data_IF_562219401237
#
_entry.id   IF_562219401237
#
_cell.length_a   1.000
_cell.length_b   1.000
_cell.length_c   1.000
_cell.angle_alpha   90.00
_cell.angle_beta   90.00
_cell.angle_gamma   90.00
#
_symmetry.space_group_name_H-M   'P 1'
#
loop_
_entity.id
_entity.type
_entity.pdbx_description
1 polymer ?
#
# COMPACT_ATOMS: atom_id res chain seq x y z
N UNK A 1 0.20 12.44 5.37
CA UNK A 1 1.81 11.71 5.24
C UNK A 1 2.16 11.58 3.42
N UNK A 2 3.94 12.08 4.20
CA UNK A 2 4.57 11.99 2.63
C UNK A 2 4.86 10.56 2.35
N UNK A 3 5.59 10.12 0.94
CA UNK A 3 5.93 9.22 0.59
C UNK A 3 7.66 8.85 1.61
N UNK A 4 8.25 9.87 1.60
CA UNK A 4 9.35 9.22 2.60
C UNK A 4 8.96 8.94 3.98
N UNK A 5 7.71 9.08 4.66
CA UNK A 5 7.32 9.08 6.35
C UNK A 5 6.69 8.08 6.27
N UNK A 6 6.25 7.37 5.43
CA UNK A 6 5.93 5.91 4.79
C UNK A 6 6.56 4.80 4.73
N UNK A 7 7.54 5.13 3.95
CA UNK A 7 8.80 4.27 4.27
C UNK A 7 9.39 4.30 5.23
N UNK A 8 9.64 5.09 5.94
CA UNK A 8 10.08 5.63 7.77
C UNK A 8 9.67 4.87 8.83
N UNK A 9 8.14 4.74 8.43
CA UNK A 9 6.96 4.33 9.20
C UNK A 9 7.82 2.81 9.28
N UNK A 10 7.22 2.24 7.78
CA UNK A 10 7.48 0.73 7.68
C UNK A 10 8.73 0.20 8.15
N UNK A 11 9.88 0.67 7.71
CA UNK A 11 11.45 0.89 8.38
C UNK A 11 11.70 0.48 9.71
N UNK A 12 10.61 1.01 10.42
CA UNK A 12 10.65 1.07 12.15
C UNK A 12 10.01 -0.46 12.17
N UNK A 13 9.01 -1.04 11.81
CA UNK A 13 8.08 -1.59 12.36
C UNK A 13 7.60 -1.48 12.51
N UNK A 14 6.55 0.02 11.96
CA UNK A 14 5.50 0.49 12.56
C UNK A 14 3.99 -0.18 11.45
N UNK A 15 3.56 -0.53 11.28
CA UNK A 15 2.28 -0.84 10.25
C UNK A 15 0.95 -0.82 10.81
N UNK A 16 0.21 -0.23 9.54
CA UNK A 16 -1.36 -0.36 9.78
C UNK A 16 -1.82 -1.16 9.14
N UNK A 17 -3.44 -1.52 9.50
CA UNK A 17 -3.84 -2.51 9.04
C UNK A 17 -4.68 -2.60 7.80
N UNK A 18 -4.32 -1.51 7.33
CA UNK A 18 -5.20 -1.06 5.87
C UNK A 18 -4.16 -0.07 5.07
N UNK A 19 -3.47 -0.26 3.77
CA UNK A 19 -2.83 0.53 3.08
C UNK A 19 -3.42 0.87 1.53
N UNK A 20 -4.58 1.92 1.35
CA UNK A 20 -4.81 2.39 0.21
C UNK A 20 -4.12 3.32 -0.38
N UNK A 21 -3.53 2.89 -1.77
CA UNK A 21 -2.38 3.57 -2.18
C UNK A 21 -3.02 3.76 -3.94
N UNK A 22 -3.55 5.11 -4.29
CA UNK A 22 -3.87 5.43 -4.89
C UNK A 22 -3.16 6.59 -5.95
N UNK A 23 -3.47 6.58 -7.23
CA UNK A 23 -3.10 7.83 -7.80
C UNK A 23 -2.23 7.28 -9.42
N UNK A 24 -2.06 8.18 -9.79
CA UNK A 24 -1.54 8.08 -11.40
C UNK A 24 -0.05 7.72 -11.44
N UNK A 25 0.76 7.92 -10.47
CA UNK A 25 2.21 8.01 -10.51
C UNK A 25 2.21 5.92 -9.92
N UNK A 26 2.65 5.30 -10.84
CA UNK A 26 2.51 3.85 -10.17
C UNK A 26 4.13 3.61 -9.26
N UNK A 27 4.76 4.55 -9.58
CA UNK A 27 6.14 4.30 -9.30
C UNK A 27 6.12 4.16 -7.48
N UNK A 28 5.56 5.29 -6.59
CA UNK A 28 5.65 5.51 -5.31
C UNK A 28 4.73 4.26 -4.78
N UNK A 29 4.03 3.74 -5.63
CA UNK A 29 2.65 2.69 -5.38
C UNK A 29 3.35 1.15 -5.21
N UNK A 30 4.42 1.24 -6.36
CA UNK A 30 5.30 0.01 -6.49
C UNK A 30 6.08 -0.06 -5.07
N UNK A 31 6.74 0.99 -5.24
CA UNK A 31 7.91 1.50 -3.44
C UNK A 31 7.37 1.10 -2.31
N UNK A 32 6.36 1.68 -1.93
CA UNK A 32 5.59 1.25 -0.78
C UNK A 32 5.07 0.02 -0.43
N UNK A 33 4.30 -0.86 -1.63
CA UNK A 33 4.33 -2.35 -1.46
C UNK A 33 5.21 -3.24 -1.62
N UNK A 34 6.80 -2.66 -2.23
CA UNK A 34 7.40 -3.31 -2.31
C UNK A 34 8.42 -3.51 -0.56
N UNK A 35 7.62 -2.18 -0.20
CA UNK A 35 8.64 -1.77 1.13
C UNK A 35 8.06 -2.62 2.19
N UNK A 36 6.36 -2.85 2.47
CA UNK A 36 5.50 -3.38 3.02
C UNK A 36 5.84 -5.17 2.76
N UNK A 37 6.56 -5.58 1.47
CA UNK A 37 6.48 -6.84 1.15
C UNK A 37 7.68 -7.12 1.83
N UNK A 38 8.89 -6.25 1.70
CA UNK A 38 10.65 -6.70 2.27
C UNK A 38 10.45 -6.52 3.70
N UNK A 39 9.23 -5.77 4.60
CA UNK A 39 9.54 -5.94 6.45
C UNK A 39 8.53 -6.20 6.67
N UNK A 40 7.31 -6.22 6.58
CA UNK A 40 6.26 -6.80 7.46
C UNK A 40 6.37 -8.00 7.83
N UNK A 41 7.17 -9.19 6.84
CA UNK A 41 7.00 -10.43 7.51
C UNK A 41 8.69 -10.89 7.49
N UNK A 42 9.43 -11.40 8.31
CA UNK A 42 10.19 -12.51 8.16
C UNK A 42 10.03 -13.19 6.88
N UNK A 43 11.54 -13.19 6.21
CA UNK A 43 11.29 -14.57 5.02
C UNK A 43 10.55 -15.80 5.30
N UNK A 44 10.88 -16.65 6.54
CA UNK A 44 10.11 -17.55 6.65
C UNK A 44 9.10 -17.52 6.80
N UNK A 45 8.38 -16.39 7.17
CA UNK A 45 6.67 -16.47 7.58
C UNK A 45 5.96 -16.21 6.27
N UNK A 46 6.20 -15.63 4.48
CA UNK A 46 5.96 -15.20 3.87
C UNK A 46 5.28 -15.70 2.92
N UNK A 47 5.75 -17.24 3.25
CA UNK A 47 4.93 -18.87 2.37
C UNK A 47 3.83 -19.00 2.85
N UNK A 48 3.43 -18.41 4.63
CA UNK A 48 2.26 -19.05 4.88
C UNK A 48 1.54 -17.43 5.10
N UNK A 49 2.37 -16.58 5.47
CA UNK A 49 1.54 -15.17 6.36
C UNK A 49 1.32 -14.17 4.70
N UNK A 50 1.62 -14.38 3.64
CA UNK A 50 1.89 -13.77 2.63
C UNK A 50 0.41 -14.01 1.90
N UNK A 51 0.05 -12.74 1.17
CA UNK A 51 -0.65 -13.53 -0.21
C UNK A 51 -0.65 -12.30 -1.03
N UNK A 52 -0.60 -12.58 -2.58
CA UNK A 52 -0.49 -11.42 -3.38
C UNK A 52 -1.85 -12.00 -4.32
N UNK A 53 -3.16 -10.88 -4.90
CA UNK A 53 -3.84 -11.33 -5.83
C UNK A 53 -3.81 -10.28 -6.42
N UNK A 54 -4.41 -10.70 -8.05
CA UNK A 54 -4.42 -9.33 -8.84
C UNK A 54 -5.86 -9.29 -9.03
N UNK A 55 -6.26 -7.84 -9.23
CA UNK A 55 -7.79 -7.46 -9.33
C UNK A 55 -8.75 -7.44 -10.28
N UNK A 56 -8.33 -8.43 -11.57
CA UNK A 56 -8.54 -9.24 -12.84
C UNK A 56 -9.30 -10.49 -12.27
N UNK A 57 -8.25 -11.15 -11.03
CA UNK A 57 -8.63 -13.06 -11.09
C UNK A 57 -9.24 -13.05 -9.59
N UNK A 58 -9.75 -11.66 -8.88
CA UNK A 58 -10.48 -11.99 -7.09
C UNK A 58 -11.57 -11.38 -7.35
N UNK A 59 -12.77 -11.86 -6.81
CA UNK A 59 -13.81 -11.18 -6.21
C UNK A 59 -13.60 -10.46 -4.63
N UNK A 60 -14.74 -9.88 -4.38
CA UNK A 60 -14.90 -9.05 -3.22
C UNK A 60 -14.66 -10.51 -1.66
N UNK A 61 -15.66 -11.49 -2.58
CA UNK A 61 -15.85 -12.40 -1.42
C UNK A 61 -14.84 -13.86 -1.10
N UNK A 62 -13.65 -13.63 -2.12
CA UNK A 62 -12.51 -14.17 -2.47
C UNK A 62 -11.58 -13.79 -1.34
N UNK A 63 -11.24 -12.24 -1.72
CA UNK A 63 -10.51 -11.63 -1.06
C UNK A 63 -11.03 -11.26 0.28
N UNK A 64 -12.18 -11.17 0.53
CA UNK A 64 -12.34 -11.21 2.00
C UNK A 64 -12.34 -12.45 2.71
N UNK A 65 -12.62 -13.71 2.57
CA UNK A 65 -11.65 -14.73 3.06
C UNK A 65 -10.26 -14.57 3.29
N UNK A 66 -9.90 -14.13 2.17
CA UNK A 66 -8.07 -13.76 2.63
C UNK A 66 -7.78 -13.32 3.76
N UNK A 67 -8.55 -12.04 3.73
CA UNK A 67 -8.32 -11.18 4.74
C UNK A 67 -8.96 -11.34 6.35
N UNK A 68 -9.72 -12.37 6.06
CA UNK A 68 -10.20 -12.32 7.82
C UNK A 68 -9.11 -13.84 8.01
N UNK A 69 -8.15 -14.36 7.69
CA UNK A 69 -7.53 -15.37 8.09
C UNK A 69 -6.82 -14.82 9.28
N UNK A 70 -6.62 -15.89 10.75
CA UNK A 70 -5.49 -15.84 11.21
C UNK A 70 -3.87 -16.21 10.29
N UNK A 71 -3.05 -15.43 11.29
CA UNK A 71 -1.64 -15.34 10.48
C UNK A 71 -1.50 -16.81 11.38
N UNK A 72 -0.45 -17.54 10.49
CA UNK A 72 -0.14 -19.10 10.78
C UNK A 72 1.01 -19.07 11.75
N UNK A 73 1.18 -19.25 12.68
CA UNK A 73 2.68 -19.21 13.85
C UNK A 73 3.37 -17.75 14.00
N UNK A 74 2.40 -16.14 13.43
CA UNK A 74 2.94 -14.89 13.42
C UNK A 74 2.18 -14.27 13.70
N UNK A 75 2.73 -12.85 14.40
CA UNK A 75 1.95 -11.79 14.63
C UNK A 75 1.12 -10.96 13.43
N UNK A 76 1.33 -11.59 12.55
CA UNK A 76 0.45 -10.76 11.33
C UNK A 76 0.80 -11.43 10.01
N UNK A 77 -0.47 -10.93 8.84
CA UNK A 77 -0.51 -11.48 8.12
C UNK A 77 -0.59 -10.63 6.66
N UNK A 78 0.23 -10.62 5.78
CA UNK A 78 0.08 -9.12 4.62
C UNK A 78 -0.59 -9.67 3.45
N UNK A 79 -1.96 -9.33 2.77
CA UNK A 79 -2.30 -9.24 2.23
C UNK A 79 -2.03 -8.30 1.01
N UNK A 80 -1.83 -8.73 -0.37
CA UNK A 80 -1.62 -7.55 -1.35
C UNK A 80 -2.73 -7.97 -2.41
N UNK A 81 -3.21 -6.55 -2.83
CA UNK A 81 -4.10 -6.42 -3.69
C UNK A 81 -3.95 -5.46 -4.66
N UNK A 82 -2.92 -6.22 -5.85
CA UNK A 82 -2.08 -5.27 -7.10
C UNK A 82 -3.82 -5.29 -8.10
N UNK A 83 -3.30 -3.93 -9.00
CA UNK A 83 -4.21 -3.51 -10.45
C UNK A 83 -5.72 -3.46 -9.72
N UNK A 84 -5.77 -2.90 -8.32
CA UNK A 84 -7.29 -3.14 -7.91
C UNK A 84 -8.58 -2.06 -8.38
N UNK A 85 -7.95 -1.11 -9.33
CA UNK A 85 -9.08 -0.79 -10.38
C UNK A 85 -9.55 -1.68 -11.06
N UNK A 86 -9.10 -3.20 -11.62
CA UNK A 86 -9.46 -3.76 -12.13
C UNK A 86 -10.35 -4.93 -11.58
N UNK A 87 -10.73 -4.82 -9.89
CA UNK A 87 -10.97 -5.33 -9.40
C UNK A 87 -12.68 -5.29 -9.69
N UNK A 88 -13.54 -6.16 -9.94
CA UNK A 88 -15.26 -5.98 -9.71
C UNK A 88 -15.67 -6.10 -8.03
N UNK A 89 -16.59 -5.32 -7.19
CA UNK A 89 -16.66 -5.46 -6.49
C UNK A 89 -15.57 -4.86 -5.30
N UNK A 90 -14.40 -3.97 -5.72
CA UNK A 90 -13.84 -3.38 -4.81
C UNK A 90 -14.74 -2.52 -3.81
N UNK A 91 -15.41 -1.57 -3.88
CA UNK A 91 -16.36 -1.16 -3.23
C UNK A 91 -16.92 -1.45 -2.12
N UNK A 92 -17.16 -3.07 -2.32
CA UNK A 92 -18.25 -4.08 -1.33
C UNK A 92 -16.74 -4.28 -0.39
N UNK A 93 -15.84 -4.11 -0.29
CA UNK A 93 -14.55 -4.25 0.85
C UNK A 93 -14.86 -3.05 2.17
N UNK A 94 -15.96 -2.09 1.73
CA UNK A 94 -16.10 -0.43 2.41
C UNK A 94 -16.59 -1.50 4.21
N UNK A 95 -17.29 -2.00 4.61
CA UNK A 95 -17.43 -2.95 5.41
C UNK A 95 -16.33 -3.48 6.13
N UNK A 96 -15.33 -3.98 5.81
CA UNK A 96 -14.12 -4.60 6.55
C UNK A 96 -13.29 -3.82 6.86
N UNK A 97 -13.35 -2.50 5.87
CA UNK A 97 -12.22 -1.53 6.17
C UNK A 97 -12.90 -0.42 7.05
N UNK A 98 -14.30 -0.19 7.56
CA UNK A 98 -14.59 0.40 8.65
C UNK A 98 -14.08 -0.25 10.17
N UNK A 99 -13.72 -1.31 9.67
CA UNK A 99 -13.30 -2.63 11.11
C UNK A 99 -12.14 -3.55 10.94
N UNK A 100 -11.32 -3.19 10.08
CA UNK A 100 -10.04 -4.15 9.75
C UNK A 100 -9.44 -4.83 10.91
N UNK A 101 -9.08 -6.27 9.95
CA UNK A 101 -8.80 -6.78 11.40
C UNK A 101 -7.19 -6.44 11.65
N UNK A 102 -6.51 -6.31 13.23
CA UNK A 102 -5.61 -5.63 13.06
C UNK A 102 -4.10 -6.63 13.16
N UNK A 103 -4.07 -7.96 13.30
CA UNK A 103 -2.88 -8.72 12.53
C UNK A 103 -3.10 -8.82 11.06
N UNK A 104 -3.90 -7.81 10.02
CA UNK A 104 -3.64 -8.67 8.73
C UNK A 104 -3.09 -6.83 8.25
N UNK A 105 -2.19 -6.79 7.74
CA UNK A 105 -1.68 -5.96 7.13
C UNK A 105 -2.36 -5.58 5.42
N UNK A 106 -3.26 -5.10 5.21
CA UNK A 106 -3.95 -5.31 3.92
C UNK A 106 -3.64 -3.88 2.86
N UNK A 107 -2.77 -4.28 1.32
CA UNK A 107 -1.95 -3.44 1.08
C UNK A 107 -2.48 -3.14 -0.75
N UNK A 108 -3.99 -2.26 -0.96
CA UNK A 108 -4.16 -1.87 -1.82
C UNK A 108 -3.66 -1.30 -2.89
N UNK A 109 -3.02 -1.45 -4.03
CA UNK A 109 -2.26 -0.63 -5.38
C UNK A 109 -3.34 -0.61 -6.29
N UNK A 110 -4.01 0.81 -6.79
CA UNK A 110 -5.01 1.24 -7.41
C UNK A 110 -4.26 2.13 -7.93
N UNK A 111 -3.68 1.74 -9.13
CA UNK A 111 -2.58 2.44 -9.82
C UNK A 111 -3.20 3.38 -11.17
N UNK A 112 -2.47 4.13 -11.93
CA UNK A 112 -3.03 5.05 -13.04
C UNK A 112 -4.31 5.59 -12.99
N UNK A 113 -5.36 5.90 -11.79
CA UNK A 113 -6.09 6.55 -11.53
C UNK A 113 -6.32 6.83 -10.18
N UNK A 114 -7.33 8.00 -9.83
CA UNK A 114 -7.26 8.51 -8.64
C UNK A 114 -8.80 7.46 -7.99
N UNK A 115 -8.99 6.96 -6.73
CA UNK A 115 -10.51 6.42 -6.53
C UNK A 115 -11.30 7.40 -5.93
N UNK A 116 -12.52 7.35 -6.22
CA UNK A 116 -13.36 8.48 -5.90
C UNK A 116 -13.63 8.16 -4.31
N UNK A 117 -13.56 9.21 -3.30
CA UNK A 117 -13.43 9.55 -2.37
C UNK A 117 -14.99 9.73 -2.04
N UNK A 118 -15.44 9.86 -2.59
CA UNK A 118 -17.39 9.93 -2.34
C UNK A 118 -18.15 8.92 -2.04
N UNK A 119 -17.07 7.94 -2.55
CA UNK A 119 -18.19 6.54 -2.41
C UNK A 119 -18.04 5.97 -0.74
N UNK A 120 -18.50 4.71 -0.06
CA UNK A 120 -18.51 4.13 1.07
C UNK A 120 -17.49 3.76 1.07
N UNK A 121 -16.70 3.42 0.37
CA UNK A 121 -14.77 2.81 0.49
C UNK A 121 -14.29 3.77 0.68
N UNK A 122 -14.42 4.74 -0.04
CA UNK A 122 -13.56 6.33 0.31
C UNK A 122 -13.75 7.09 1.28
N UNK A 123 -15.69 7.00 1.96
CA UNK A 123 -15.55 7.36 3.21
C UNK A 123 -14.89 6.10 4.51
N UNK A 124 -14.78 5.24 3.86
CA UNK A 124 -14.55 4.31 5.37
C UNK A 124 -12.99 4.08 4.85
N UNK A 125 -11.94 4.79 4.40
CA UNK A 125 -10.30 4.78 4.28
C UNK A 125 -10.37 5.98 5.27
N UNK A 126 -10.93 7.04 6.05
CA UNK A 126 -10.81 7.93 6.90
C UNK A 126 -10.68 7.29 8.28
N UNK A 127 -10.85 5.76 8.56
CA UNK A 127 -10.69 5.35 9.89
C UNK A 127 -9.57 5.24 10.42
N UNK A 128 -9.71 4.81 11.65
CA UNK A 128 -7.92 5.19 12.34
C UNK A 128 -7.79 3.92 11.65
N UNK A 129 -5.80 3.98 11.76
CA UNK A 129 -5.01 2.78 11.72
C UNK A 129 -5.27 2.46 10.00
N UNK A 130 -5.88 3.39 9.08
CA UNK A 130 -5.53 2.83 7.78
C UNK A 130 -4.64 4.40 7.45
N UNK A 131 -3.73 4.14 6.15
CA UNK A 131 -3.16 4.86 5.31
C UNK A 131 -3.67 4.98 4.21
N UNK A 132 -3.94 5.94 3.82
CA UNK A 132 -4.52 6.39 2.64
C UNK A 132 -3.52 7.38 1.62
N UNK A 133 -2.74 7.21 1.07
CA UNK A 133 -1.75 7.84 -0.32
C UNK A 133 -2.23 7.93 -1.67
N UNK A 134 -2.14 9.18 -1.83
CA UNK A 134 -2.37 9.91 -3.10
C UNK A 134 -0.69 9.86 -3.38
N UNK A 135 -1.09 9.02 -4.69
CA UNK A 135 0.25 9.06 -5.63
C UNK A 135 0.33 10.29 -7.02
N UNK A 136 0.48 11.19 -6.98
CA UNK A 136 0.12 12.28 -7.30
C UNK A 136 1.53 11.83 -8.36
N UNK A 137 1.19 12.40 -9.94
CA UNK A 137 2.39 12.85 -11.18
C UNK A 137 3.08 13.72 -10.42
N UNK A 138 4.56 13.40 -10.41
CA UNK A 138 5.83 14.74 -10.43
C UNK A 138 5.41 15.65 -11.22
N UNK A 139 5.26 16.87 -11.35
CA UNK A 139 5.54 17.68 -12.08
C UNK A 139 6.91 18.03 -12.75
N UNK A 140 6.89 18.42 -13.81
CA UNK A 140 8.33 18.73 -14.14
C UNK A 140 9.35 19.44 -13.55
N UNK A 141 8.67 20.52 -12.69
CA UNK A 141 9.36 21.43 -11.85
C UNK A 141 10.24 20.71 -10.52
N UNK A 142 8.81 19.84 -9.99
CA UNK A 142 9.00 19.67 -8.73
C UNK A 142 10.34 17.84 -8.84
N UNK A 143 10.50 17.48 -10.05
CA UNK A 143 11.00 16.26 -10.42
C UNK A 143 12.36 16.42 -10.23
N UNK A 144 13.60 17.61 -10.36
CA UNK A 144 14.69 17.76 -9.91
C UNK A 144 15.18 17.65 -8.32
N UNK A 145 14.03 18.75 -7.52
CA UNK A 145 13.90 18.40 -6.35
C UNK A 145 13.94 17.01 -5.85
N UNK A 146 12.96 16.31 -6.04
CA UNK A 146 13.02 14.79 -5.57
C UNK A 146 13.48 14.33 -5.88
N UNK A 147 14.49 14.05 -7.09
CA UNK A 147 15.59 13.56 -7.84
C UNK A 147 16.80 13.93 -6.65
N UNK A 148 16.99 14.73 -6.18
CA UNK A 148 17.86 15.24 -5.31
C UNK A 148 17.88 15.18 -4.11
N UNK A 149 16.19 15.05 -3.36
CA UNK A 149 15.91 14.48 -2.00
C UNK A 149 15.85 13.04 -2.26
N UNK A 150 15.88 12.31 -3.00
CA UNK A 150 15.96 10.44 -2.81
C UNK A 150 17.18 10.47 -3.49
N UNK A 151 18.20 10.70 -4.05
CA UNK A 151 19.21 10.73 -4.10
C UNK A 151 20.31 10.70 -2.77
N UNK A 152 19.86 12.11 -2.44
CA UNK A 152 20.50 12.15 -0.57
C UNK A 152 20.15 10.94 -0.06
N UNK A 153 18.97 10.56 0.33
CA UNK A 153 18.20 9.58 0.84
C UNK A 153 19.11 8.41 0.76
N UNK A 154 19.48 8.15 -0.09
CA UNK A 154 20.35 6.75 -1.00
C UNK A 154 21.80 6.93 -0.19
N UNK A 155 22.28 8.59 0.11
CA UNK A 155 23.73 8.42 0.28
C UNK A 155 24.65 8.63 -1.37
N UNK A 156 23.79 8.93 -1.98
CA UNK A 156 24.05 9.27 -3.05
C UNK A 156 24.55 10.93 -3.73
N UNK A 157 25.22 11.31 -3.39
CA UNK A 157 26.05 13.11 -3.45
C UNK A 157 25.77 13.23 -5.26
N UNK A 158 24.52 13.54 -5.49
CA UNK A 158 24.93 14.09 -7.08
C UNK A 158 25.56 15.31 -7.11
N UNK A 159 26.95 14.78 -7.82
CA UNK A 159 27.92 15.51 -7.93
C UNK A 159 27.27 16.58 -9.41
N UNK A 160 27.77 18.16 -9.30
CA UNK A 160 26.76 18.41 -10.53
C UNK A 160 27.77 18.58 -11.68
N UNK A 161 27.40 18.36 -12.42
CA UNK A 161 28.27 18.52 -13.57
C UNK A 161 28.78 20.01 -13.89
N UNK A 162 29.90 19.68 -13.87
CA UNK A 162 30.88 21.25 -13.82
C UNK A 162 30.58 21.98 -15.63
#
# INVERSE_FOLDING_TARGET
MTFEEILREIGTGQFRSVYFLHGEEPFFIDRIEQTVDGHALPEAEKGFNQVVLYGKEVDAITLLDYLRRYPMMGERQVVILREAQEMKGLPDLAAYVENPMPSTVFVVCHKHKKYDMRTRLGKSLQGKNILLFDSKKLYDNQLPDWIAGYAKSKGIEATPPA
#
